data_IF_589772505242
#
_entry.id   IF_589772505242
#
_cell.length_a   1.000
_cell.length_b   1.000
_cell.length_c   1.000
_cell.angle_alpha   90.00
_cell.angle_beta   90.00
_cell.angle_gamma   90.00
#
_symmetry.space_group_name_H-M   'P 1'
#
loop_
_entity.id
_entity.type
_entity.pdbx_description
1 polymer ?
#
# COMPACT_ATOMS: atom_id res chain seq x y z
N UNK A 1 11.94 -7.72 5.58
CA UNK A 1 10.54 -7.56 5.71
C UNK A 1 9.75 -8.50 6.58
N UNK A 2 10.47 -9.84 5.88
CA UNK A 2 10.10 -11.07 6.15
C UNK A 2 10.38 -11.59 7.79
N UNK A 3 11.52 -11.40 8.36
CA UNK A 3 11.66 -11.81 9.29
C UNK A 3 10.32 -11.14 10.37
N UNK A 4 10.24 -9.74 10.56
CA UNK A 4 9.70 -9.08 10.75
C UNK A 4 8.41 -9.72 11.17
N UNK A 5 7.48 -10.22 9.50
CA UNK A 5 6.03 -10.72 9.83
C UNK A 5 6.22 -11.93 10.14
N UNK A 6 7.49 -12.48 10.26
CA UNK A 6 7.23 -14.33 11.01
C UNK A 6 6.93 -13.82 12.36
N UNK A 7 7.99 -13.14 12.86
CA UNK A 7 7.59 -12.54 14.35
C UNK A 7 6.60 -12.42 14.88
N UNK A 8 5.94 -11.27 14.37
CA UNK A 8 4.52 -10.92 14.56
C UNK A 8 3.45 -12.21 14.17
N UNK A 9 3.56 -13.15 13.41
CA UNK A 9 2.33 -14.13 13.09
C UNK A 9 2.94 -14.79 14.35
N UNK A 10 4.37 -15.25 15.22
CA UNK A 10 4.58 -16.10 16.09
C UNK A 10 4.04 -15.54 17.33
N UNK A 11 3.88 -13.99 17.88
CA UNK A 11 2.87 -13.25 18.15
C UNK A 11 1.52 -13.33 18.31
N UNK A 12 0.63 -14.31 17.34
CA UNK A 12 -0.74 -14.26 16.84
C UNK A 12 -1.13 -13.52 16.17
N UNK A 13 -0.23 -12.74 15.53
CA UNK A 13 -1.10 -11.64 14.33
C UNK A 13 -1.75 -12.12 13.15
N UNK A 14 -3.08 -12.18 13.37
CA UNK A 14 -3.78 -12.90 12.12
C UNK A 14 -3.83 -12.35 10.89
N UNK A 15 -3.33 -11.27 10.45
CA UNK A 15 -3.16 -10.66 8.81
C UNK A 15 -1.77 -9.88 9.15
N UNK A 16 -0.63 -9.58 8.38
CA UNK A 16 0.21 -8.61 8.24
C UNK A 16 -0.30 -7.49 6.99
N UNK A 17 0.01 -6.52 7.41
CA UNK A 17 0.10 -5.35 6.98
C UNK A 17 1.23 -4.13 6.79
N UNK A 18 1.67 -4.56 4.93
CA UNK A 18 2.39 -3.87 4.70
C UNK A 18 2.52 -1.80 4.29
N UNK A 19 3.02 -1.17 5.24
CA UNK A 19 3.00 -0.02 5.17
C UNK A 19 3.72 0.84 4.20
N UNK A 20 3.39 0.84 2.98
CA UNK A 20 4.14 1.81 1.96
C UNK A 20 3.38 3.11 1.25
N UNK A 21 2.75 3.46 2.18
CA UNK A 21 1.97 4.62 2.41
C UNK A 21 2.51 6.38 3.10
N UNK A 22 3.30 5.77 3.89
CA UNK A 22 3.45 7.14 4.99
C UNK A 22 5.08 8.28 4.17
N UNK A 23 4.71 9.76 4.25
CA UNK A 23 5.11 10.45 3.53
C UNK A 23 6.11 10.74 3.77
N UNK A 24 6.77 10.47 5.23
CA UNK A 24 8.36 10.70 5.69
C UNK A 24 8.94 9.74 6.77
N UNK A 25 8.44 8.48 5.97
CA UNK A 25 8.58 7.29 7.38
C UNK A 25 10.36 7.02 6.80
N UNK A 26 11.09 7.05 7.93
CA UNK A 26 12.14 6.38 8.21
C UNK A 26 12.43 5.26 9.11
N UNK A 27 13.04 4.29 8.58
CA UNK A 27 13.13 2.80 9.58
C UNK A 27 14.27 2.57 9.18
N UNK A 28 15.34 2.82 10.33
CA UNK A 28 16.66 2.03 10.39
C UNK A 28 17.55 3.01 9.51
N UNK A 29 17.21 4.54 9.85
CA UNK A 29 17.87 5.38 8.70
C UNK A 29 17.55 5.08 7.40
N UNK A 30 16.56 4.48 6.70
CA UNK A 30 16.79 4.31 5.01
C UNK A 30 15.34 4.52 5.20
N UNK A 31 14.96 5.40 4.04
CA UNK A 31 13.61 5.51 3.46
C UNK A 31 13.06 4.54 3.47
N UNK A 32 11.38 4.48 3.73
CA UNK A 32 10.83 4.10 3.70
C UNK A 32 8.81 4.39 3.71
N UNK A 33 8.20 3.37 3.74
CA UNK A 33 6.52 4.19 3.09
C UNK A 33 6.48 4.56 1.63
N UNK A 34 5.78 5.60 1.32
CA UNK A 34 5.24 5.70 0.29
C UNK A 34 6.53 6.70 -0.75
N UNK A 35 8.04 6.26 0.19
CA UNK A 35 9.33 6.88 -0.78
C UNK A 35 9.70 5.32 -1.72
N UNK A 36 9.05 3.88 -1.28
CA UNK A 36 9.23 2.95 -2.04
C UNK A 36 8.55 2.78 -3.23
N UNK A 37 7.54 3.91 -3.23
CA UNK A 37 6.60 3.27 -5.28
C UNK A 37 7.69 4.13 -6.17
N UNK A 38 8.95 4.65 -5.74
CA UNK A 38 9.72 5.10 -6.66
C UNK A 38 10.43 4.07 -7.24
N UNK A 39 10.45 2.89 -6.54
CA UNK A 39 10.97 1.46 -6.80
C UNK A 39 10.22 -0.06 -7.15
N UNK A 40 9.29 0.33 -8.41
CA UNK A 40 8.34 -1.22 -8.15
C UNK A 40 9.20 -2.81 -8.50
N UNK A 41 10.95 -2.36 -8.64
CA UNK A 41 11.16 -3.40 -8.57
C UNK A 41 11.41 -4.37 -7.28
N UNK A 42 11.70 -3.11 -5.99
CA UNK A 42 12.09 -2.85 -5.03
C UNK A 42 10.73 -3.68 -4.55
N UNK A 43 10.26 -2.91 -4.62
CA UNK A 43 8.49 -3.16 -3.94
C UNK A 43 7.92 -4.63 -4.15
N UNK A 44 7.92 -5.27 -5.07
CA UNK A 44 8.12 -6.88 -5.64
C UNK A 44 8.78 -7.84 -5.28
N UNK A 45 10.35 -7.15 -4.97
CA UNK A 45 10.98 -8.17 -4.05
C UNK A 45 10.73 -8.32 -2.71
N UNK A 46 10.29 -7.10 -1.94
CA UNK A 46 9.59 -6.55 -0.82
C UNK A 46 8.28 -7.74 -0.47
N UNK A 47 7.59 -7.47 -1.69
CA UNK A 47 6.02 -8.06 -1.28
C UNK A 47 6.58 -9.82 -1.21
N UNK A 48 7.14 -9.95 -2.05
CA UNK A 48 7.40 -11.86 -2.51
C UNK A 48 8.13 -12.38 -1.30
N UNK A 49 9.37 -11.35 -0.72
CA UNK A 49 9.94 -12.02 0.21
C UNK A 49 8.49 -12.16 1.63
N UNK A 50 7.87 -11.13 1.85
CA UNK A 50 7.07 -11.23 3.07
C UNK A 50 6.06 -12.21 2.66
N UNK A 51 5.22 -12.30 1.32
CA UNK A 51 4.17 -13.45 1.29
C UNK A 51 4.71 -14.61 1.72
N UNK A 52 6.04 -15.16 0.81
CA UNK A 52 6.35 -16.09 1.04
C UNK A 52 6.82 -16.72 2.63
N UNK A 53 7.20 -15.13 3.72
CA UNK A 53 7.67 -15.54 4.85
C UNK A 53 6.50 -15.92 5.93
N UNK A 54 5.46 -16.16 5.22
CA UNK A 54 4.07 -16.03 6.56
C UNK A 54 2.97 -16.95 5.96
N UNK A 55 2.22 -17.90 6.29
CA UNK A 55 1.17 -18.35 6.20
C UNK A 55 -0.81 -18.09 6.74
N UNK A 56 -0.22 -16.30 7.05
CA UNK A 56 -1.54 -15.44 7.52
C UNK A 56 -1.62 -14.80 6.06
N UNK A 57 -2.75 -14.41 5.95
CA UNK A 57 -3.10 -12.94 5.01
C UNK A 57 -2.23 -11.80 5.17
N UNK A 58 -1.27 -11.34 3.84
CA UNK A 58 -0.18 -10.26 3.87
C UNK A 58 -1.04 -9.28 3.07
N UNK A 59 -1.32 -8.01 3.49
CA UNK A 59 -1.85 -7.05 3.04
C UNK A 59 -1.19 -5.64 2.60
N UNK A 60 -1.51 -4.48 1.71
CA UNK A 60 -0.75 -3.51 1.40
C UNK A 60 -1.40 -2.34 1.65
N UNK A 61 -0.52 -1.09 1.87
CA UNK A 61 -1.25 0.11 2.03
C UNK A 61 -0.06 1.04 1.55
N UNK A 62 -0.65 1.59 0.15
CA UNK A 62 -0.02 2.44 -0.32
C UNK A 62 -1.01 3.82 -0.18
N UNK A 63 -0.12 4.90 -1.23
CA UNK A 63 -0.50 6.30 -2.08
C UNK A 63 -0.61 5.83 -3.05
N UNK A 64 -0.93 6.92 -3.85
CA UNK A 64 -1.35 7.12 -5.20
C UNK A 64 -0.05 7.18 -6.62
N UNK A 65 0.78 7.59 -5.50
CA UNK A 65 2.36 7.58 -6.06
C UNK A 65 3.08 8.72 -5.39
N UNK A 66 4.49 9.19 -6.02
CA UNK A 66 5.02 9.85 -5.37
C UNK A 66 4.98 11.24 -5.13
N UNK A 67 4.49 11.76 -6.31
CA UNK A 67 3.72 13.02 -6.63
C UNK A 67 2.75 13.28 -7.88
N UNK A 68 1.85 14.40 -8.14
CA UNK A 68 1.40 14.76 -8.87
C UNK A 68 1.26 13.85 -10.59
N UNK A 69 2.63 14.16 -10.62
CA UNK A 69 3.59 13.53 -11.80
C UNK A 69 3.76 12.54 -11.67
N UNK A 70 4.17 11.97 -10.77
CA UNK A 70 4.35 10.46 -11.04
C UNK A 70 3.76 9.58 -10.06
N UNK A 71 1.89 9.38 -10.38
CA UNK A 71 0.96 8.07 -10.16
C UNK A 71 1.43 7.26 -10.52
N UNK A 72 2.02 6.10 -9.72
CA UNK A 72 1.80 4.44 -10.17
C UNK A 72 1.01 3.90 -9.73
N UNK A 73 0.14 4.02 -8.66
CA UNK A 73 -0.96 3.02 -7.87
C UNK A 73 -1.63 1.67 -8.85
N UNK A 74 -1.57 2.18 -9.75
CA UNK A 74 -2.31 1.08 -10.67
C UNK A 74 -1.43 -0.06 -11.06
N UNK A 75 0.09 0.69 -11.14
CA UNK A 75 1.18 -0.49 -11.87
C UNK A 75 1.49 -1.24 -10.14
N UNK A 76 1.98 -0.34 -8.85
CA UNK A 76 1.78 -1.27 -7.58
C UNK A 76 0.98 -2.24 -7.55
N UNK A 77 -0.66 -2.19 -7.71
CA UNK A 77 -1.30 -2.61 -7.37
C UNK A 77 -1.34 -4.02 -8.38
N UNK A 78 -1.11 -3.68 -9.25
CA UNK A 78 -0.45 -5.01 -10.16
C UNK A 78 0.48 -5.92 -9.62
N UNK A 79 1.43 -5.42 -9.49
CA UNK A 79 2.53 -6.16 -8.36
C UNK A 79 2.21 -6.65 -7.57
N UNK A 80 1.45 -5.94 -6.76
CA UNK A 80 1.19 -6.33 -5.63
C UNK A 80 0.31 -7.50 -5.46
N UNK A 81 -0.35 -7.80 -6.54
CA UNK A 81 -1.84 -8.73 -6.54
C UNK A 81 -0.98 -9.99 -7.65
N UNK A 82 0.17 -9.89 -8.14
CA UNK A 82 0.73 -10.25 -9.00
C UNK A 82 2.10 -11.23 -7.82
N UNK A 83 2.54 -10.63 -6.15
CA UNK A 83 3.23 -10.82 -5.73
C UNK A 83 2.20 -12.00 -4.60
N UNK A 84 1.18 -12.12 -4.50
CA UNK A 84 0.00 -12.39 -3.88
C UNK A 84 -0.67 -11.55 -2.44
N UNK A 85 -0.32 -10.38 -2.39
CA UNK A 85 -1.26 -9.84 -1.10
C UNK A 85 -2.69 -9.81 -1.59
N UNK A 86 -3.27 -9.95 -0.68
CA UNK A 86 -4.87 -10.59 -0.46
C UNK A 86 -5.73 -9.41 -0.48
N UNK A 87 -5.12 -7.94 -0.04
CA UNK A 87 -5.91 -6.89 0.12
C UNK A 87 -5.41 -5.76 -0.52
N UNK A 88 -5.75 -4.62 -1.22
CA UNK A 88 -4.71 -3.34 -1.49
C UNK A 88 -5.56 -2.37 -0.53
N UNK A 89 -4.91 -1.58 0.28
CA UNK A 89 -5.99 -0.29 0.46
C UNK A 89 -4.78 1.05 0.16
N UNK A 90 -5.64 1.94 -0.76
CA UNK A 90 -5.06 3.07 -1.57
C UNK A 90 -5.74 4.49 -0.75
N UNK A 91 -4.92 5.36 0.07
CA UNK A 91 -4.97 6.43 0.32
C UNK A 91 -4.95 7.69 -0.90
N UNK A 92 -6.28 8.28 -1.47
CA UNK A 92 -6.23 9.12 -2.50
C UNK A 92 -5.37 10.31 -2.70
N UNK A 93 -4.00 10.30 -2.39
CA UNK A 93 -2.72 11.40 -2.03
C UNK A 93 -1.78 10.79 -2.36
N UNK A 94 -1.03 11.62 -3.39
CA UNK A 94 0.36 11.19 -3.40
C UNK A 94 1.33 11.54 -2.28
N UNK A 95 2.79 10.64 -2.09
CA UNK A 95 3.34 11.41 -1.15
C UNK A 95 3.60 12.75 -0.87
N UNK A 96 3.83 13.28 -1.89
CA UNK A 96 4.15 15.09 -2.34
C UNK A 96 2.70 15.47 -1.60
N UNK A 97 1.93 15.32 -1.92
CA UNK A 97 0.64 15.80 -1.07
C UNK A 97 0.76 16.24 0.74
N UNK A 98 0.94 15.18 1.16
CA UNK A 98 1.40 14.62 2.83
C UNK A 98 -0.12 14.77 3.34
N UNK A 99 -0.87 15.81 3.46
CA UNK A 99 -2.33 16.10 4.11
C UNK A 99 -2.78 16.93 3.34
N UNK A 100 -2.16 17.95 2.91
CA UNK A 100 -2.57 18.74 2.33
C UNK A 100 -3.80 18.63 0.82
N UNK A 101 -4.76 19.45 0.33
CA UNK A 101 -5.69 19.26 -0.35
C UNK A 101 -6.31 18.36 -0.21
N UNK A 102 -7.50 17.95 -1.22
CA UNK A 102 -8.43 16.69 -1.07
C UNK A 102 -7.90 15.31 -1.46
N UNK A 103 -8.48 14.15 -0.94
CA UNK A 103 -8.42 12.69 -1.15
C UNK A 103 -8.75 12.83 -2.16
N UNK A 104 -8.38 11.85 -3.77
CA UNK A 104 -8.85 12.15 -5.41
C UNK A 104 -9.56 10.52 -4.71
N UNK A 105 -10.04 10.13 -5.43
CA UNK A 105 -11.25 8.62 -5.79
C UNK A 105 -10.57 8.02 -7.28
N UNK A 106 -10.36 8.66 -8.26
CA UNK A 106 -10.04 8.78 -9.91
C UNK A 106 -9.44 7.47 -9.80
N UNK A 107 -8.14 7.73 -9.01
CA UNK A 107 -7.18 6.85 -9.06
C UNK A 107 -7.37 5.63 -8.23
N UNK A 108 -8.23 5.24 -7.55
CA UNK A 108 -8.17 4.03 -6.07
C UNK A 108 -9.74 3.58 -7.17
N UNK A 109 -10.43 4.28 -8.00
CA UNK A 109 -11.55 3.91 -9.34
C UNK A 109 -10.95 3.22 -9.61
N UNK A 110 -9.54 3.34 -10.92
CA UNK A 110 -8.61 2.75 -11.86
C UNK A 110 -7.82 1.75 -11.70
N UNK A 111 -7.32 1.45 -9.91
CA UNK A 111 -6.67 0.58 -9.59
C UNK A 111 -7.77 -0.78 -9.26
N UNK A 112 -9.14 -0.30 -8.69
CA UNK A 112 -10.11 -1.31 -8.80
C UNK A 112 -10.10 -2.05 -9.78
N UNK A 113 -10.41 -1.20 -11.19
CA UNK A 113 -10.51 -1.69 -12.28
C UNK A 113 -9.59 -2.42 -12.68
N UNK A 114 -8.63 -2.39 -12.49
CA UNK A 114 -7.12 -3.21 -13.18
C UNK A 114 -6.68 -4.31 -11.86
N UNK A 115 -7.09 -4.73 -10.82
CA UNK A 115 -6.89 -5.70 -10.40
C UNK A 115 -8.44 -6.47 -9.75
N UNK A 116 -8.58 -7.54 -9.44
CA UNK A 116 -8.90 -8.64 -9.17
C UNK A 116 -9.54 -8.30 -7.03
N UNK A 117 -8.23 -8.03 -6.71
CA UNK A 117 -7.78 -8.43 -5.24
C UNK A 117 -8.89 -7.09 -4.65
N UNK A 118 -9.58 -7.42 -3.38
CA UNK A 118 -10.19 -6.23 -2.51
C UNK A 118 -9.59 -5.13 -2.50
N UNK A 119 -10.09 -3.64 -3.04
CA UNK A 119 -9.31 -2.39 -3.13
C UNK A 119 -10.29 -1.63 -2.16
N UNK A 120 -9.49 -1.52 -1.12
CA UNK A 120 -10.26 -0.59 0.16
C UNK A 120 -9.83 1.25 -0.01
N UNK A 121 -10.64 2.00 -0.15
CA UNK A 121 -10.54 3.17 -0.23
C UNK A 121 -9.87 3.50 0.74
N UNK A 122 -9.08 4.49 1.19
CA UNK A 122 -8.94 5.98 1.99
C UNK A 122 -8.78 6.89 1.92
N UNK A 123 -8.89 7.94 2.52
CA UNK A 123 -8.40 9.66 2.16
C UNK A 123 -9.72 10.09 2.65
N UNK A 124 -10.10 10.87 3.68
CA UNK A 124 -11.11 12.24 3.53
C UNK A 124 -12.27 11.72 3.99
N UNK A 125 -12.64 10.33 3.99
CA UNK A 125 -14.04 9.84 4.67
C UNK A 125 -14.49 10.59 6.27
N UNK A 126 -15.62 11.47 5.99
CA UNK A 126 -15.68 11.84 7.18
C UNK A 126 -17.10 11.82 8.01
N UNK A 127 -18.02 10.88 6.72
CA UNK A 127 -19.47 10.56 7.65
C UNK A 127 -19.93 9.22 6.68
N UNK A 128 -20.96 9.00 7.21
CA UNK A 128 -21.34 8.09 6.26
C UNK A 128 -22.23 8.13 4.64
N UNK A 129 -22.37 9.38 4.81
CA UNK A 129 -22.69 10.02 3.71
C UNK A 129 -21.99 10.17 2.51
N UNK A 130 -20.43 10.66 2.62
CA UNK A 130 -19.07 10.21 2.28
C UNK A 130 -18.98 8.79 1.51
N UNK A 131 -18.85 8.10 2.89
CA UNK A 131 -18.58 6.68 2.68
C UNK A 131 -19.08 5.71 1.97
N UNK A 132 -20.78 6.52 1.71
CA UNK A 132 -21.61 5.79 0.35
C UNK A 132 -21.19 5.85 -1.34
#
# INVERSE_FOLDING_TARGET
MAQAAAINVEYGAQIIDINMGCPAKKVNRKLAGSALLQFPDLVEKILREVVSAVNVPVTLKIRTGWDKSNRNCVQIGKIAEQCGIQALTVHGRTRACLFEGEAEYDNIKAVKQAIAIPVIANGDIDSARKAK
#
